data_IF_899943270794
#
_entry.id   IF_899943270794
#
_cell.length_a   1.000
_cell.length_b   1.000
_cell.length_c   1.000
_cell.angle_alpha   90.00
_cell.angle_beta   90.00
_cell.angle_gamma   90.00
#
_symmetry.space_group_name_H-M   'P 1'
#
loop_
_entity.id
_entity.type
_entity.pdbx_description
1 polymer ?
#
# COMPACT_ATOMS: atom_id res chain seq x y z
N UNK A 1 -4.43 -13.60 -9.74
CA UNK A 1 -3.25 -12.37 -9.99
C UNK A 1 -2.72 -12.78 -8.59
N UNK A 2 -1.41 -12.29 -8.43
CA UNK A 2 -0.78 -11.74 -7.13
C UNK A 2 -0.54 -10.58 -6.82
N UNK A 3 -0.76 -10.26 -5.45
CA UNK A 3 -1.10 -9.14 -4.60
C UNK A 3 -0.20 -8.64 -3.68
N UNK A 4 1.05 -7.85 -3.98
CA UNK A 4 2.38 -7.73 -2.55
C UNK A 4 2.08 -6.92 -2.20
N UNK A 5 1.75 -6.95 -0.63
CA UNK A 5 2.01 -5.63 0.72
C UNK A 5 3.14 -5.79 1.50
N UNK A 6 4.11 -4.90 0.51
CA UNK A 6 5.96 -4.68 1.38
C UNK A 6 5.54 -3.84 2.44
N UNK A 7 6.30 -3.94 3.09
CA UNK A 7 6.09 -2.93 5.10
C UNK A 7 6.22 -1.61 4.38
N UNK A 8 5.95 -0.79 5.07
CA UNK A 8 6.31 0.33 5.33
C UNK A 8 7.51 0.89 5.20
N UNK A 9 7.83 2.08 4.80
CA UNK A 9 9.18 2.48 5.00
C UNK A 9 9.36 3.68 5.18
N UNK A 10 8.28 4.95 5.25
CA UNK A 10 8.59 6.16 5.52
C UNK A 10 8.55 6.52 7.03
N UNK A 11 8.99 7.33 7.48
CA UNK A 11 9.29 7.20 8.95
C UNK A 11 8.08 8.03 9.35
N UNK A 12 8.05 6.83 10.65
CA UNK A 12 7.01 7.12 11.29
C UNK A 12 5.24 6.89 10.26
N UNK A 13 5.44 5.93 9.22
CA UNK A 13 4.61 5.13 9.16
C UNK A 13 4.27 3.56 9.70
N UNK A 14 3.15 3.40 10.69
CA UNK A 14 2.91 2.26 10.80
C UNK A 14 1.64 1.83 10.47
N UNK A 15 1.42 2.14 9.20
CA UNK A 15 -0.43 1.34 9.21
C UNK A 15 0.66 0.41 8.04
N UNK A 16 -0.46 -0.41 7.63
CA UNK A 16 0.12 -1.18 6.67
C UNK A 16 -1.22 -1.73 5.44
N UNK A 17 -0.92 -1.95 4.59
CA UNK A 17 -2.45 -1.34 3.31
C UNK A 17 -2.96 -2.22 3.03
N UNK A 18 -2.80 -3.64 3.34
CA UNK A 18 -4.39 -4.71 3.60
C UNK A 18 -4.02 -5.44 5.01
N UNK A 19 -5.35 -5.69 5.84
CA UNK A 19 -5.50 -6.34 7.22
C UNK A 19 -5.98 -7.79 6.47
N UNK A 20 -5.60 -8.88 7.39
CA UNK A 20 -6.13 -10.26 7.23
C UNK A 20 -7.24 -10.64 6.65
N UNK A 21 -8.64 -9.76 7.10
CA UNK A 21 -10.13 -10.07 6.72
C UNK A 21 -9.79 -9.44 4.90
N UNK A 22 -8.65 -8.38 4.80
CA UNK A 22 -8.72 -8.37 3.05
C UNK A 22 -7.58 -9.10 2.24
N UNK A 23 -7.01 -10.19 3.10
CA UNK A 23 -6.22 -10.83 2.41
C UNK A 23 -7.16 -12.38 2.33
N UNK A 24 -7.91 -12.85 3.15
CA UNK A 24 -9.03 -13.79 2.95
C UNK A 24 -9.99 -13.55 1.85
N UNK A 25 -10.78 -12.40 1.72
CA UNK A 25 -11.51 -12.01 0.34
C UNK A 25 -10.78 -12.05 -0.50
N UNK A 26 -9.50 -11.50 -0.85
CA UNK A 26 -8.44 -11.66 -2.36
C UNK A 26 -8.44 -13.01 -2.68
N UNK A 27 -7.86 -14.14 -1.26
CA UNK A 27 -7.69 -15.49 -1.18
C UNK A 27 -8.74 -16.31 -1.69
N UNK A 28 -9.94 -15.96 -1.25
CA UNK A 28 -11.21 -16.86 -1.62
C UNK A 28 -11.68 -16.48 -2.90
N UNK A 29 -11.31 -15.45 -3.42
CA UNK A 29 -11.90 -14.68 -4.77
C UNK A 29 -10.25 -15.33 -5.72
N UNK A 30 -9.43 -16.16 -5.71
CA UNK A 30 -8.71 -17.32 -6.31
C UNK A 30 -7.30 -16.30 -6.70
N UNK A 31 -6.68 -15.56 -5.84
CA UNK A 31 -5.46 -14.71 -6.12
C UNK A 31 -4.98 -14.99 -4.62
N UNK A 32 -3.35 -14.75 -5.02
CA UNK A 32 -2.05 -14.80 -4.29
C UNK A 32 -2.37 -14.01 -3.45
N UNK A 33 -1.61 -13.49 -2.34
CA UNK A 33 -1.18 -12.29 -1.62
C UNK A 33 -0.24 -12.97 -0.79
N UNK A 34 0.95 -12.33 -1.22
CA UNK A 34 2.06 -11.83 -0.55
C UNK A 34 2.59 -10.48 0.39
N UNK A 35 3.10 -11.09 1.57
CA UNK A 35 3.53 -10.10 2.77
C UNK A 35 4.61 -9.85 2.84
N UNK A 36 5.18 -8.88 2.59
CA UNK A 36 6.72 -8.94 3.65
C UNK A 36 6.87 -9.55 5.58
N UNK A 37 7.81 -10.22 5.54
CA UNK A 37 7.65 -10.39 6.77
C UNK A 37 7.58 -8.64 8.01
N UNK A 38 6.64 -9.35 8.76
CA UNK A 38 6.35 -7.91 9.71
C UNK A 38 5.94 -6.78 9.04
N UNK A 39 5.22 -6.74 8.31
CA UNK A 39 5.05 -5.76 7.73
C UNK A 39 3.51 -5.32 8.11
N UNK A 40 2.72 -5.86 8.87
CA UNK A 40 1.55 -5.38 9.86
C UNK A 40 1.88 -5.44 11.34
N UNK A 41 3.44 -5.11 11.23
CA UNK A 41 3.88 -5.66 13.28
C UNK A 41 3.34 -3.75 14.06
N UNK A 42 3.34 -2.62 12.95
CA UNK A 42 3.01 -1.08 13.51
C UNK A 42 1.83 -1.13 14.03
N UNK A 43 0.65 -2.22 12.86
CA UNK A 43 -0.93 -1.98 13.06
C UNK A 43 -1.17 -3.10 14.32
N UNK A 44 -0.25 -3.71 14.86
CA UNK A 44 -0.37 -4.57 15.55
C UNK A 44 -1.02 -6.07 14.43
N UNK A 45 -0.63 -6.25 13.89
CA UNK A 45 -0.90 -7.59 13.15
C UNK A 45 0.18 -8.40 12.56
N UNK A 46 0.86 -10.03 13.49
CA UNK A 46 1.55 -10.36 13.52
C UNK A 46 1.46 -10.80 12.16
N UNK A 47 2.60 -11.74 11.68
CA UNK A 47 3.12 -12.79 10.37
C UNK A 47 2.11 -13.94 10.42
N UNK A 48 1.95 -14.42 11.46
CA UNK A 48 0.73 -15.68 11.77
C UNK A 48 -0.41 -15.19 11.50
N UNK A 49 -1.04 -14.28 11.50
CA UNK A 49 -2.51 -13.74 11.32
C UNK A 49 -2.25 -13.58 9.62
N UNK A 50 -1.61 -13.22 8.94
CA UNK A 50 -1.32 -13.48 7.58
C UNK A 50 -1.34 -14.62 6.66
N UNK A 51 -0.50 -15.35 7.63
CA UNK A 51 -0.68 -16.77 6.85
C UNK A 51 -1.76 -17.14 7.40
N UNK A 52 -2.19 -17.51 8.38
CA UNK A 52 -3.86 -17.93 8.63
C UNK A 52 -5.14 -17.62 7.90
N UNK A 53 -4.69 -16.28 7.77
CA UNK A 53 -5.50 -15.89 6.20
C UNK A 53 -5.18 -15.98 4.96
N UNK A 54 -3.70 -16.95 4.40
CA UNK A 54 -3.86 -17.27 2.88
C UNK A 54 -2.83 -16.65 2.57
N UNK A 55 -1.83 -15.77 3.58
CA UNK A 55 -1.39 -14.70 2.92
C UNK A 55 0.13 -15.95 2.88
N UNK A 56 1.12 -15.62 1.70
CA UNK A 56 2.44 -16.08 1.71
C UNK A 56 3.61 -14.75 2.43
N UNK A 57 4.17 -15.15 3.33
CA UNK A 57 4.93 -14.46 3.93
C UNK A 57 6.57 -14.05 3.12
N UNK A 58 6.59 -13.07 2.56
CA UNK A 58 8.07 -13.29 2.03
C UNK A 58 9.19 -12.40 2.68
N UNK A 59 10.06 -12.53 2.67
CA UNK A 59 11.45 -12.12 3.96
C UNK A 59 11.69 -10.87 3.08
N UNK A 60 11.90 -10.03 1.73
CA UNK A 60 12.18 -8.64 1.67
C UNK A 60 11.01 -8.07 0.75
N UNK A 61 11.45 -6.69 0.85
CA UNK A 61 10.34 -6.58 0.20
C UNK A 61 10.87 -6.36 -1.02
N UNK A 62 12.25 -6.53 -1.99
CA UNK A 62 12.68 -6.81 -2.77
C UNK A 62 11.52 -8.16 -3.74
N UNK A 63 11.66 -9.01 -2.44
CA UNK A 63 10.64 -10.45 -3.26
C UNK A 63 9.47 -9.86 -3.53
N UNK A 64 8.46 -9.35 -2.64
CA UNK A 64 7.37 -8.91 -2.57
C UNK A 64 6.94 -8.14 -4.00
N UNK A 65 7.85 -7.04 -3.97
CA UNK A 65 7.86 -6.66 -5.47
C UNK A 65 8.33 -6.91 -6.93
N UNK A 66 8.94 -8.24 -6.80
CA UNK A 66 9.42 -9.30 -7.58
C UNK A 66 8.10 -9.90 -7.96
N UNK A 67 7.98 -10.75 -7.02
CA UNK A 67 6.60 -11.60 -7.03
C UNK A 67 5.41 -11.06 -8.01
N UNK A 68 4.77 -9.61 -7.33
CA UNK A 68 3.45 -9.58 -7.57
C UNK A 68 3.38 -8.57 -8.86
N UNK A 69 2.01 -8.90 -8.91
CA UNK A 69 1.34 -8.35 -10.65
C UNK A 69 0.91 -6.69 -10.02
N UNK A 70 0.66 -6.53 -8.77
CA UNK A 70 -0.51 -5.69 -8.37
C UNK A 70 0.57 -5.16 -7.01
N UNK A 71 0.96 -4.31 -6.32
CA UNK A 71 1.44 -3.51 -5.00
C UNK A 71 0.27 -2.60 -4.54
N UNK A 72 0.17 -3.18 -3.18
CA UNK A 72 -1.03 -2.25 -2.51
C UNK A 72 0.00 -1.94 -1.00
N UNK A 73 -0.18 -0.17 -1.12
CA UNK A 73 0.71 0.45 -0.18
C UNK A 73 -0.27 1.36 0.17
N UNK A 74 0.28 1.73 1.44
CA UNK A 74 0.01 3.33 2.59
C UNK A 74 0.62 4.54 2.16
N UNK A 75 1.53 4.75 1.82
CA UNK A 75 2.65 5.60 1.02
C UNK A 75 3.12 4.85 -0.26
N UNK A 76 3.60 6.64 -0.87
CA UNK A 76 4.41 6.44 -2.26
C UNK A 76 5.38 5.86 -2.19
N UNK A 77 5.86 5.21 -2.89
CA UNK A 77 7.19 4.36 -3.07
C UNK A 77 8.21 5.76 -2.63
N UNK A 78 9.50 4.86 -1.85
CA UNK A 78 10.27 6.32 -1.95
C UNK A 78 11.88 6.06 -2.83
N UNK A 79 12.47 6.70 -2.72
CA UNK A 79 13.64 6.18 -3.56
C UNK A 79 14.62 5.03 -4.00
N UNK A 80 14.81 4.40 -2.14
CA UNK A 80 15.07 3.07 -2.26
C UNK A 80 14.03 1.87 -2.61
N UNK A 81 12.87 2.57 -2.84
CA UNK A 81 12.19 1.32 -3.77
C UNK A 81 11.71 1.47 -4.93
N UNK A 82 12.66 2.57 -5.41
CA UNK A 82 11.46 2.53 -7.30
C UNK A 82 12.83 1.78 -8.00
N UNK A 83 14.06 1.25 -7.56
CA UNK A 83 14.70 -0.06 -7.71
C UNK A 83 14.10 -1.18 -7.94
N UNK A 84 12.90 -1.56 -7.35
CA UNK A 84 12.13 -2.56 -7.11
C UNK A 84 10.65 -2.22 -8.27
N UNK A 85 10.48 -1.87 -8.69
CA UNK A 85 9.41 -1.03 -9.53
C UNK A 85 9.54 -2.31 -10.91
N UNK A 86 8.49 -2.70 -11.23
CA UNK A 86 8.63 -3.46 -12.60
C UNK A 86 7.86 -2.89 -13.42
N UNK A 87 8.46 -2.88 -14.92
CA UNK A 87 7.22 -2.80 -15.91
C UNK A 87 6.20 -3.03 -16.19
N UNK A 88 5.07 -2.43 -16.34
CA UNK A 88 3.60 -2.57 -16.34
C UNK A 88 3.05 -2.99 -14.71
N UNK A 89 3.77 -3.03 -13.80
CA UNK A 89 3.01 -3.18 -12.17
C UNK A 89 2.11 -2.42 -11.81
N UNK A 90 1.07 -2.75 -11.38
CA UNK A 90 0.11 -2.13 -10.85
C UNK A 90 0.47 -1.64 -10.00
N UNK A 91 0.53 0.05 -9.26
CA UNK A 91 0.34 0.40 -7.86
C UNK A 91 -0.92 1.37 -7.62
N UNK A 92 -0.99 0.48 -6.27
CA UNK A 92 -2.32 1.26 -5.46
C UNK A 92 -1.96 1.67 -4.05
N UNK A 93 -2.08 2.96 -4.39
CA UNK A 93 -1.03 3.73 -2.82
C UNK A 93 -1.95 5.31 -2.55
N UNK A 94 -1.65 6.12 -1.79
CA UNK A 94 -1.25 6.99 -1.68
C UNK A 94 -0.21 7.75 -2.24
N UNK A 95 -0.40 8.46 -3.71
CA UNK A 95 1.14 9.07 -4.45
C UNK A 95 1.50 10.38 -4.38
N UNK A 96 0.05 11.27 -4.37
CA UNK A 96 1.03 12.84 -4.41
C UNK A 96 1.75 13.08 -5.49
N UNK A 97 1.17 12.66 -6.64
CA UNK A 97 2.46 13.20 -7.78
C UNK A 97 2.80 14.69 -8.24
N UNK A 98 1.59 15.28 -7.74
CA UNK A 98 1.70 16.87 -7.90
C UNK A 98 2.79 17.43 -7.52
N UNK A 99 3.16 17.43 -6.06
CA UNK A 99 4.57 18.13 -5.72
C UNK A 99 5.40 17.47 -5.71
N UNK A 100 5.42 15.97 -6.69
CA UNK A 100 6.59 14.73 -6.23
C UNK A 100 6.96 14.73 -7.71
N UNK A 101 7.80 15.55 -8.82
CA UNK A 101 8.85 15.00 -9.49
C UNK A 101 9.22 13.93 -10.13
N UNK A 102 10.09 13.61 -8.67
CA UNK A 102 11.40 12.87 -9.12
C UNK A 102 10.36 11.37 -8.64
N UNK A 103 9.24 11.14 -7.94
CA UNK A 103 8.29 9.84 -8.08
C UNK A 103 7.67 10.00 -9.18
N UNK A 104 7.25 10.85 -10.10
CA UNK A 104 6.38 10.86 -11.13
C UNK A 104 6.99 10.85 -12.34
N UNK A 105 8.70 10.95 -12.26
CA UNK A 105 9.64 10.50 -13.14
C UNK A 105 9.72 9.25 -13.01
N UNK A 106 10.14 8.69 -11.63
CA UNK A 106 10.28 7.43 -11.62
C UNK A 106 9.34 6.07 -12.34
N UNK A 107 7.74 6.69 -11.63
CA UNK A 107 6.79 5.75 -12.16
C UNK A 107 7.12 5.58 -13.92
N UNK A 108 6.75 6.76 -14.30
CA UNK A 108 6.72 6.86 -15.59
C UNK A 108 8.16 6.56 -16.70
N UNK A 109 9.17 6.68 -16.49
CA UNK A 109 10.27 5.74 -16.61
C UNK A 109 10.11 4.49 -16.55
N UNK A 110 10.05 3.75 -15.61
CA UNK A 110 9.39 2.12 -15.45
C UNK A 110 7.97 1.83 -15.60
N UNK A 111 7.34 2.48 -16.42
CA UNK A 111 5.34 2.70 -16.80
C UNK A 111 4.96 1.60 -16.19
N UNK A 112 4.61 2.35 -14.59
CA UNK A 112 3.74 1.75 -13.63
C UNK A 112 2.43 2.15 -14.11
N UNK A 113 1.35 1.70 -13.77
CA UNK A 113 0.50 1.68 -13.73
C UNK A 113 -0.19 2.55 -12.25
N UNK A 114 0.11 3.80 -12.08
CA UNK A 114 -0.51 4.47 -10.97
C UNK A 114 -1.67 4.69 -10.58
N UNK A 115 -2.50 3.58 -9.94
CA UNK A 115 -3.63 4.73 -9.06
C UNK A 115 -3.43 4.90 -7.54
N UNK A 116 -3.23 6.38 -7.75
CA UNK A 116 -3.38 6.85 -6.49
C UNK A 116 -4.83 6.82 -5.53
N UNK A 117 -5.02 6.61 -4.61
CA UNK A 117 -5.90 7.05 -3.17
C UNK A 117 -6.69 7.91 -3.63
N UNK A 118 -6.11 9.30 -2.96
CA UNK A 118 -6.79 10.53 -3.31
C UNK A 118 -7.33 11.05 -4.22
N UNK A 119 -7.07 10.19 -5.99
CA UNK A 119 -7.79 10.96 -6.77
C UNK A 119 -9.24 9.83 -7.08
N UNK A 120 -9.00 8.70 -6.46
CA UNK A 120 -10.19 8.00 -6.69
C UNK A 120 -11.67 8.48 -6.45
N UNK A 121 -12.27 9.39 -7.33
CA UNK A 121 -13.34 10.19 -6.70
C UNK A 121 -15.01 9.50 -7.81
N UNK A 122 -15.55 9.41 -7.24
CA UNK A 122 -17.82 8.91 -7.72
C UNK A 122 -17.83 10.39 -8.41
N UNK A 123 -18.89 10.55 -8.92
CA UNK A 123 -19.75 11.08 -9.92
C UNK A 123 -20.32 11.92 -9.28
N UNK A 124 -20.37 12.20 -7.28
CA UNK A 124 -20.78 13.29 -7.22
C UNK A 124 -19.35 14.30 -6.57
N UNK A 125 -18.44 13.76 -7.02
CA UNK A 125 -17.15 14.06 -6.30
C UNK A 125 -16.37 13.99 -5.09
N UNK A 126 -16.96 12.98 -4.44
CA UNK A 126 -16.47 12.88 -3.34
C UNK A 126 -15.45 11.68 -3.30
N UNK A 127 -14.54 11.56 -2.48
CA UNK A 127 -12.98 11.21 -2.10
C UNK A 127 -13.39 9.91 -1.51
N UNK A 128 -13.90 8.47 -1.46
CA UNK A 128 -14.39 8.02 -0.52
C UNK A 128 -12.77 7.30 0.13
N UNK A 129 -11.71 7.50 -0.73
CA UNK A 129 -10.44 6.24 -0.13
C UNK A 129 -9.78 7.99 0.52
N UNK A 130 -10.41 9.22 0.63
CA UNK A 130 -9.51 9.97 1.54
C UNK A 130 -10.43 10.43 2.47
N UNK A 131 -11.41 10.13 2.40
CA UNK A 131 -12.04 10.63 3.62
C UNK A 131 -12.23 10.31 5.26
N UNK A 132 -11.88 8.64 5.20
CA UNK A 132 -11.62 7.84 6.27
C UNK A 132 -9.94 8.72 7.07
N UNK A 133 -9.34 8.98 6.61
CA UNK A 133 -8.01 9.47 7.01
C UNK A 133 -8.13 11.04 7.46
N UNK A 134 -9.60 12.04 6.61
CA UNK A 134 -10.13 13.26 7.24
C UNK A 134 -10.47 12.98 8.31
N UNK A 135 -11.18 12.40 8.73
CA UNK A 135 -11.92 11.85 9.70
C UNK A 135 -10.93 11.79 11.11
N UNK A 136 -10.12 10.67 10.86
CA UNK A 136 -8.78 10.73 11.73
C UNK A 136 -8.18 12.04 12.15
N UNK A 137 -7.84 12.44 11.04
CA UNK A 137 -6.92 13.63 11.29
C UNK A 137 -7.74 14.95 12.20
N UNK A 138 -8.95 14.99 11.68
CA UNK A 138 -9.33 16.22 12.67
C UNK A 138 -10.11 15.50 13.68
N UNK A 139 -10.25 14.28 14.20
CA UNK A 139 -10.78 13.69 15.49
C UNK A 139 -8.94 13.94 16.30
N UNK A 140 -8.02 13.73 15.87
CA UNK A 140 -6.25 13.73 16.44
C UNK A 140 -6.25 15.46 16.78
N UNK A 141 -6.71 16.21 16.35
CA UNK A 141 -6.38 17.79 16.29
C UNK A 141 -6.69 18.31 17.53
N UNK A 142 -7.52 18.14 17.89
CA UNK A 142 -8.19 18.26 19.68
C UNK A 142 -7.00 17.38 20.34
N UNK A 143 -6.91 16.50 20.14
CA UNK A 143 -5.77 15.45 21.07
C UNK A 143 -4.67 15.99 21.12
N UNK A 144 -3.76 16.64 20.21
CA UNK A 144 -2.75 17.21 20.04
C UNK A 144 -2.48 18.58 20.56
N UNK A 145 -3.83 19.21 20.34
CA UNK A 145 -3.45 20.74 20.56
C UNK A 145 -3.73 20.61 21.87
N UNK A 146 -4.55 20.05 23.00
CA UNK A 146 -4.32 19.97 24.64
C UNK A 146 -3.37 19.65 25.17
#
# INVERSE_FOLDING_TARGET
MIVGVPKEVKNHEYRVAMVPAGVRSLVRDGHTVVVEQSAGAGSGIVDADYSAAGAVILSTAEEVFAEADMIVKVKEPLPQEHGCLREGQVLFTYLHLAPAPDLTNALLDRKIVGIAYETVQLPNGALPLLTPMSEVAGRLSIQIGA
#
